data_IF_389323807174
#
_entry.id   IF_389323807174
#
_cell.length_a   1.000
_cell.length_b   1.000
_cell.length_c   1.000
_cell.angle_alpha   90.00
_cell.angle_beta   90.00
_cell.angle_gamma   90.00
#
_symmetry.space_group_name_H-M   'P 1'
#
loop_
_entity.id
_entity.type
_entity.pdbx_description
1 polymer ?
#
# COMPACT_ATOMS: atom_id res chain seq x y z
N UNK A 1 1.49 -17.20 16.16
CA UNK A 1 2.04 -16.89 14.87
C UNK A 1 0.60 -16.10 14.55
N UNK A 2 0.65 -15.02 14.37
CA UNK A 2 -0.04 -13.70 13.60
C UNK A 2 0.37 -13.04 12.07
N UNK A 3 -0.25 -12.87 11.62
CA UNK A 3 0.37 -12.16 10.32
C UNK A 3 -0.54 -10.35 10.46
N UNK A 4 0.02 -9.28 10.11
CA UNK A 4 -0.45 -7.81 10.15
C UNK A 4 0.03 -8.05 8.69
N UNK A 5 -1.36 -7.48 7.89
CA UNK A 5 -1.08 -7.23 6.68
C UNK A 5 -1.76 -5.65 6.74
N UNK A 6 -0.97 -4.93 5.60
CA UNK A 6 -1.11 -3.34 5.79
C UNK A 6 -1.77 -3.09 3.87
N UNK A 7 -2.72 -2.58 3.96
CA UNK A 7 -3.22 -2.33 2.35
C UNK A 7 -2.99 -1.18 2.03
N UNK A 8 -2.02 -0.76 1.11
CA UNK A 8 -2.41 0.54 -0.10
C UNK A 8 -2.94 0.44 -1.00
N UNK A 9 -3.08 1.49 -1.51
CA UNK A 9 -3.60 2.24 -2.67
C UNK A 9 -2.52 1.52 -4.32
N UNK A 10 -1.27 1.90 -3.97
CA UNK A 10 0.20 1.79 -4.71
C UNK A 10 -0.57 2.67 -5.92
N UNK A 11 0.82 2.60 -6.45
CA UNK A 11 0.72 3.27 -8.37
C UNK A 11 1.16 2.13 -8.91
N UNK A 12 0.60 2.31 -10.70
CA UNK A 12 1.40 1.71 -11.62
C UNK A 12 2.66 3.05 -12.01
N UNK A 13 2.90 4.17 -11.78
CA UNK A 13 3.64 5.14 -12.26
C UNK A 13 4.56 5.74 -11.05
N UNK A 14 3.88 5.85 -9.82
CA UNK A 14 4.35 6.89 -8.38
C UNK A 14 4.73 5.84 -7.67
N UNK A 15 6.12 5.62 -7.34
CA UNK A 15 6.66 4.68 -6.27
C UNK A 15 6.01 4.75 -4.76
N UNK A 16 6.10 6.42 -4.89
CA UNK A 16 5.77 7.39 -3.36
C UNK A 16 4.70 7.12 -3.21
N UNK A 17 3.35 6.49 -3.98
CA UNK A 17 1.77 6.20 -3.39
C UNK A 17 2.11 4.98 -2.41
N UNK A 18 3.26 4.19 -2.17
CA UNK A 18 3.40 3.06 -1.12
C UNK A 18 3.87 3.62 0.14
N UNK A 19 4.98 4.79 0.03
CA UNK A 19 5.83 4.73 1.12
C UNK A 19 5.04 4.71 2.41
N UNK A 20 4.17 5.33 2.61
CA UNK A 20 3.25 5.81 4.07
C UNK A 20 3.08 4.32 4.41
N UNK A 21 2.71 3.48 3.27
CA UNK A 21 2.81 1.62 3.82
C UNK A 21 3.71 1.22 4.55
N UNK A 22 4.96 1.31 3.87
CA UNK A 22 6.44 0.68 4.12
C UNK A 22 6.62 1.30 5.65
N UNK A 23 6.68 2.37 5.56
CA UNK A 23 7.18 3.29 6.91
C UNK A 23 6.50 2.60 8.20
N UNK A 24 4.91 2.04 8.06
CA UNK A 24 4.49 1.86 9.39
C UNK A 24 4.72 0.33 9.34
N UNK A 25 4.46 0.00 8.17
CA UNK A 25 5.04 -2.13 8.30
C UNK A 25 6.58 -1.63 9.02
N UNK A 26 7.27 -0.93 8.85
CA UNK A 26 8.88 -1.23 9.28
C UNK A 26 8.50 -0.85 10.53
N UNK A 27 8.05 0.79 11.35
CA UNK A 27 7.44 0.92 12.55
C UNK A 27 7.26 -0.17 13.58
N UNK A 28 6.20 -1.00 12.56
CA UNK A 28 5.27 -1.84 13.89
C UNK A 28 6.45 -3.38 13.52
N UNK A 29 6.79 -4.00 12.71
CA UNK A 29 8.04 -4.77 12.93
C UNK A 29 9.12 -4.28 14.04
N UNK A 30 9.79 -3.27 13.95
CA UNK A 30 10.55 -3.01 15.01
C UNK A 30 9.88 -3.26 16.17
N UNK A 31 8.66 -2.91 16.92
CA UNK A 31 7.81 -3.20 18.12
C UNK A 31 8.04 -4.79 18.02
N UNK A 32 7.94 -5.78 17.44
CA UNK A 32 8.03 -7.01 17.55
C UNK A 32 6.25 -7.76 18.01
N UNK A 33 5.78 -6.90 17.75
CA UNK A 33 4.09 -7.32 18.36
C UNK A 33 3.36 -8.34 17.67
N UNK A 34 3.83 -8.72 16.24
CA UNK A 34 3.40 -9.66 15.40
C UNK A 34 4.62 -10.40 14.94
N UNK A 35 4.77 -11.28 14.37
CA UNK A 35 5.82 -12.74 14.32
C UNK A 35 5.96 -11.94 12.45
N UNK A 36 5.27 -11.54 11.80
CA UNK A 36 5.19 -11.23 10.32
C UNK A 36 4.24 -9.73 10.34
N UNK A 37 5.11 -8.38 9.72
CA UNK A 37 4.03 -7.40 9.08
C UNK A 37 3.88 -7.39 7.36
N UNK A 38 2.93 -7.11 6.38
CA UNK A 38 3.32 -7.98 5.32
C UNK A 38 2.69 -6.30 4.84
N UNK A 39 2.95 -5.61 3.09
CA UNK A 39 2.07 -5.35 2.40
C UNK A 39 2.09 -5.41 1.65
N UNK A 40 0.41 -5.08 1.16
CA UNK A 40 -0.21 -5.17 -0.33
C UNK A 40 -0.72 -4.03 -0.80
N UNK A 41 -0.95 -4.08 -1.89
CA UNK A 41 -1.59 -2.97 -2.57
C UNK A 41 -2.50 -3.14 -3.97
N UNK A 42 -3.34 -1.88 -4.27
CA UNK A 42 -4.76 -2.20 -5.49
C UNK A 42 -3.92 -2.40 -6.70
N UNK A 43 -2.53 -1.23 -6.75
CA UNK A 43 -2.41 -1.37 -8.66
C UNK A 43 -0.56 -1.20 -8.25
N UNK A 44 -0.09 -1.92 -7.37
CA UNK A 44 1.14 -2.79 -7.52
C UNK A 44 1.62 -3.82 -6.80
N UNK A 45 2.86 -4.71 -6.59
CA UNK A 45 3.29 -6.21 -6.43
C UNK A 45 3.21 -5.78 -4.54
N UNK A 46 3.45 -6.57 -4.04
CA UNK A 46 2.29 -7.31 -4.01
C UNK A 46 1.02 -7.05 -4.44
N UNK A 47 -0.16 -7.54 -4.78
CA UNK A 47 -1.16 -7.11 -5.49
C UNK A 47 -2.16 -7.48 -4.51
N UNK A 48 -3.56 -6.85 -4.42
CA UNK A 48 -4.70 -7.73 -3.15
C UNK A 48 -4.43 -9.03 -3.41
N UNK A 49 -4.59 -9.71 -4.58
CA UNK A 49 -4.74 -11.23 -4.76
C UNK A 49 -3.30 -12.06 -4.85
N UNK A 50 -2.55 -11.51 -4.34
CA UNK A 50 -1.64 -12.06 -4.04
C UNK A 50 -1.10 -12.07 -2.27
N UNK A 51 -1.24 -11.05 -1.67
CA UNK A 51 -1.35 -10.72 -0.27
C UNK A 51 -1.24 -11.65 0.87
N UNK A 52 -2.19 -12.34 0.47
CA UNK A 52 -2.85 -13.47 1.37
C UNK A 52 -2.11 -14.93 1.08
N UNK A 53 -1.82 -15.11 -0.17
CA UNK A 53 -0.47 -16.12 0.04
C UNK A 53 0.31 -16.08 0.48
N UNK A 54 1.11 -14.83 0.62
CA UNK A 54 2.97 -14.59 1.04
C UNK A 54 2.87 -14.34 2.73
N UNK A 55 1.18 -14.52 3.18
CA UNK A 55 1.68 -14.49 4.64
C UNK A 55 1.79 -15.82 5.10
N UNK A 56 2.49 -16.18 6.14
CA UNK A 56 2.91 -17.59 6.96
C UNK A 56 2.11 -18.04 7.73
N UNK A 57 1.49 -17.17 8.32
CA UNK A 57 0.22 -17.65 9.69
C UNK A 57 -0.89 -17.76 8.99
N UNK A 58 -1.74 -18.73 9.76
CA UNK A 58 -3.39 -19.01 9.64
C UNK A 58 -4.14 -17.84 10.35
N UNK A 59 -3.69 -16.90 11.28
CA UNK A 59 -4.12 -16.53 11.75
C UNK A 59 -3.39 -14.66 11.43
N UNK A 60 -4.43 -14.20 10.21
CA UNK A 60 -4.18 -12.83 9.29
C UNK A 60 -5.07 -11.70 9.47
N UNK A 61 -4.64 -10.25 10.45
CA UNK A 61 -5.33 -9.35 10.31
C UNK A 61 -4.98 -8.48 9.42
N UNK A 62 -5.74 -8.03 8.42
CA UNK A 62 -6.03 -6.91 7.64
C UNK A 62 -6.59 -5.51 7.33
N UNK A 63 -5.48 -4.28 7.74
CA UNK A 63 -6.01 -3.13 7.79
C UNK A 63 -5.87 -2.03 6.46
N UNK A 64 -6.50 -1.81 6.00
CA UNK A 64 -6.55 -0.72 4.71
C UNK A 64 -6.29 0.64 5.20
N UNK A 65 -4.98 0.80 4.31
CA UNK A 65 -3.93 2.09 4.91
C UNK A 65 -5.05 3.22 4.21
N UNK A 66 -5.98 3.55 4.70
CA UNK A 66 -6.81 5.00 4.14
C UNK A 66 -7.44 5.72 5.54
N UNK A 67 -7.28 6.89 5.09
CA UNK A 67 -8.11 7.88 5.81
C UNK A 67 -9.24 7.76 6.29
N UNK A 68 -10.07 7.41 5.07
CA UNK A 68 -11.77 7.34 5.10
C UNK A 68 -12.03 6.24 4.71
N UNK A 69 -13.48 6.14 5.01
CA UNK A 69 -14.48 4.62 4.48
C UNK A 69 -14.86 5.11 3.22
N UNK A 70 -15.14 4.15 2.35
CA UNK A 70 -16.16 4.12 1.27
C UNK A 70 -15.81 3.23 -0.03
N UNK A 71 -16.04 3.24 -1.45
CA UNK A 71 -16.05 2.16 -2.11
C UNK A 71 -14.73 1.16 -2.37
N UNK A 72 -13.79 1.98 -1.62
CA UNK A 72 -12.35 0.76 -2.24
C UNK A 72 -12.23 0.38 -1.05
N UNK A 73 -12.84 0.74 0.29
CA UNK A 73 -12.31 -0.07 1.59
C UNK A 73 -14.00 -0.77 1.74
N UNK A 74 -14.98 -0.57 1.23
CA UNK A 74 -15.97 -1.15 1.21
C UNK A 74 -16.49 -2.10 0.35
N UNK A 75 -15.39 -2.04 -0.39
CA UNK A 75 -16.25 -3.41 -2.28
C UNK A 75 -15.22 -3.74 -2.98
N UNK A 76 -14.12 -2.76 -3.15
CA UNK A 76 -12.58 -3.43 -3.50
C UNK A 76 -11.88 -4.12 -2.94
N UNK A 77 -11.42 -3.53 -2.30
CA UNK A 77 -10.77 -4.38 -1.59
C UNK A 77 -11.12 -5.75 -1.28
N UNK A 78 -12.34 -5.71 -0.36
CA UNK A 78 -12.96 -7.53 -0.20
C UNK A 78 -13.29 -8.11 -1.20
N UNK A 79 -13.31 -7.04 -2.22
CA UNK A 79 -13.59 -7.91 -3.32
C UNK A 79 -12.07 -8.68 -4.12
N UNK A 80 -11.42 -7.91 -4.03
CA UNK A 80 -10.07 -8.75 -4.75
C UNK A 80 -9.40 -9.37 -3.57
N UNK A 81 -9.43 -9.32 -2.94
CA UNK A 81 -9.02 -10.22 -1.28
C UNK A 81 -10.44 -11.21 -1.39
N UNK A 82 -11.10 -11.43 -2.32
CA UNK A 82 -11.61 -12.53 -2.00
C UNK A 82 -12.91 -13.16 -0.83
N UNK A 83 -13.26 -11.88 -0.08
CA UNK A 83 -13.85 -11.84 1.48
C UNK A 83 -15.23 -12.04 0.79
N UNK A 84 -15.98 -12.20 0.47
CA UNK A 84 -17.47 -12.06 0.19
C UNK A 84 -18.22 -10.89 0.60
N UNK A 85 -17.82 -10.21 1.04
CA UNK A 85 -18.22 -8.93 2.03
C UNK A 85 -18.12 -7.30 0.79
N UNK A 86 -19.47 -6.04 0.62
CA UNK A 86 -19.74 -5.31 0.25
C UNK A 86 -20.26 -4.42 1.32
N UNK A 87 -20.14 -3.27 1.15
CA UNK A 87 -20.52 -2.20 1.73
C UNK A 87 -20.11 -1.84 3.50
N UNK A 88 -20.96 -1.03 3.65
CA UNK A 88 -20.12 -0.57 5.18
C UNK A 88 -19.83 -2.08 5.94
N UNK A 89 -18.48 -1.71 6.56
CA UNK A 89 -17.79 -2.98 6.98
C UNK A 89 -18.04 -2.25 8.58
N UNK A 90 -18.74 -3.46 9.47
CA UNK A 90 -18.51 -2.85 11.17
C UNK A 90 -17.55 -2.56 11.85
N UNK A 91 -17.71 -1.47 13.12
CA UNK A 91 -16.86 -1.73 13.88
C UNK A 91 -16.06 -2.30 13.96
N UNK A 92 -15.98 -3.72 14.74
CA UNK A 92 -15.01 -4.77 14.82
C UNK A 92 -14.66 -5.29 13.67
N UNK A 93 -14.61 -4.76 12.43
CA UNK A 93 -14.51 -5.72 11.07
C UNK A 93 -15.35 -6.82 10.63
N UNK A 94 -14.76 -7.70 9.84
CA UNK A 94 -15.25 -9.01 9.17
C UNK A 94 -14.46 -9.82 9.10
N UNK A 95 -14.37 -10.65 9.67
CA UNK A 95 -14.15 -12.11 9.66
C UNK A 95 -14.68 -13.08 8.77
N UNK A 96 -13.25 -13.73 8.15
CA UNK A 96 -13.99 -14.54 6.67
C UNK A 96 -12.60 -16.13 6.80
N UNK A 97 -13.31 -17.44 7.05
CA UNK A 97 -12.15 -18.37 6.80
C UNK A 97 -11.68 -18.58 5.30
N UNK A 98 -10.28 -18.82 4.47
CA UNK A 98 -10.76 -18.61 3.28
C UNK A 98 -9.02 -20.06 3.41
N UNK A 99 -9.41 -20.62 2.63
CA UNK A 99 -8.76 -21.89 3.02
C UNK A 99 -8.30 -22.61 4.21
N UNK A 100 -6.97 -22.52 4.50
CA UNK A 100 -6.65 -22.13 6.21
C UNK A 100 -6.24 -21.01 6.94
N UNK A 101 -6.68 -20.26 6.35
CA UNK A 101 -6.40 -18.77 7.23
C UNK A 101 -7.53 -18.40 7.92
N UNK A 102 -8.13 -17.87 9.05
CA UNK A 102 -9.02 -17.12 9.40
C UNK A 102 -8.44 -15.63 9.30
N UNK A 103 -8.96 -14.67 8.01
CA UNK A 103 -8.23 -13.31 7.90
C UNK A 103 -9.76 -12.26 8.64
N UNK A 104 -9.37 -11.31 9.15
CA UNK A 104 -10.05 -10.38 9.64
C UNK A 104 -9.41 -8.97 9.45
N UNK A 105 -10.47 -8.60 8.10
CA UNK A 105 -10.50 -7.47 7.35
C UNK A 105 -11.26 -5.93 8.65
N UNK A 106 -10.51 -5.44 9.22
CA UNK A 106 -11.25 -4.31 9.65
C UNK A 106 -11.57 -2.85 9.23
N UNK A 107 -11.87 -2.16 9.51
CA UNK A 107 -11.76 -0.27 9.39
C UNK A 107 -10.92 -0.08 8.87
N UNK A 108 -10.63 1.41 8.24
CA UNK A 108 -9.43 1.84 7.42
C UNK A 108 -8.93 2.87 8.88
N UNK A 109 -7.59 3.20 9.07
CA UNK A 109 -6.97 3.41 10.02
C UNK A 109 -7.82 4.82 10.31
N UNK A 110 -8.14 5.61 9.39
CA UNK A 110 -8.63 7.09 8.93
C UNK A 110 -9.64 7.12 10.31
N UNK A 111 -10.69 6.44 10.21
CA UNK A 111 -11.89 6.29 11.10
C UNK A 111 -11.86 6.15 12.00
N UNK A 112 -11.01 5.24 12.83
CA UNK A 112 -10.91 4.82 14.18
C UNK A 112 -10.62 6.43 15.50
N UNK A 113 -11.46 6.60 16.20
CA UNK A 113 -11.30 7.33 17.33
C UNK A 113 -10.24 7.76 17.79
N UNK A 114 -9.33 7.43 17.75
CA UNK A 114 -7.72 7.64 18.50
C UNK A 114 -6.80 8.49 16.94
N UNK A 115 -7.70 8.66 16.16
CA UNK A 115 -7.27 9.72 15.24
C UNK A 115 -7.16 11.26 15.92
N UNK A 116 -8.05 11.34 16.75
CA UNK A 116 -8.44 12.75 17.57
C UNK A 116 -6.77 12.74 17.78
N UNK A 117 -6.30 11.86 18.61
CA UNK A 117 -5.54 11.92 19.65
C UNK A 117 -3.83 12.57 18.22
N UNK A 118 -4.23 11.96 17.50
CA UNK A 118 -2.84 12.17 16.05
C UNK A 118 -3.09 13.39 15.77
N UNK A 119 -4.66 14.21 15.71
CA UNK A 119 -4.46 15.66 15.10
C UNK A 119 -4.08 16.02 16.32
N UNK A 120 -4.19 16.04 17.87
CA UNK A 120 -3.51 16.83 19.04
C UNK A 120 -2.19 17.20 18.79
N UNK A 121 -1.67 16.01 18.60
CA UNK A 121 -0.30 15.42 18.54
C UNK A 121 0.27 16.25 17.63
N UNK A 122 -0.28 16.51 16.32
CA UNK A 122 0.37 17.46 14.83
C UNK A 122 -0.03 18.76 15.46
N UNK A 123 -1.08 19.11 16.14
CA UNK A 123 -1.59 20.04 16.74
C UNK A 123 -0.47 21.07 17.59
N UNK A 124 0.29 19.74 18.75
CA UNK A 124 1.09 20.58 19.70
C UNK A 124 2.54 20.69 18.71
N UNK A 125 2.51 19.73 17.80
CA UNK A 125 3.61 19.77 17.24
C UNK A 125 4.52 20.92 16.59
N UNK A 126 3.36 21.47 16.13
CA UNK A 126 3.03 23.14 14.85
C UNK A 126 3.31 23.95 16.14
N UNK A 127 2.63 23.40 17.28
CA UNK A 127 2.41 24.86 18.51
C UNK A 127 2.10 24.23 19.83
N UNK A 128 3.76 24.39 20.10
CA UNK A 128 4.05 23.36 21.34
C UNK A 128 2.97 24.44 22.87
N UNK A 129 3.19 25.46 22.74
CA UNK A 129 2.62 26.30 23.43
C UNK A 129 1.43 27.43 23.09
N UNK A 130 0.45 26.11 22.80
CA UNK A 130 -1.32 26.55 22.36
C UNK A 130 -2.09 27.23 23.80
N UNK A 131 -2.98 27.47 23.69
CA UNK A 131 -3.94 27.65 24.92
C UNK A 131 -5.36 27.86 24.54
N UNK A 132 -6.12 27.53 25.07
CA UNK A 132 -7.51 27.37 25.12
C UNK A 132 -8.17 28.50 25.07
N UNK A 133 -7.34 29.92 25.63
CA UNK A 133 -8.20 30.84 25.37
C UNK A 133 -7.52 31.55 24.03
N UNK A 134 -7.06 31.55 23.11
CA UNK A 134 -6.12 32.24 22.39
C UNK A 134 -5.87 31.33 20.98
N UNK A 135 -5.80 30.32 20.86
CA UNK A 135 -5.58 29.20 19.99
C UNK A 135 -6.70 28.08 19.06
N UNK A 136 -7.28 28.48 18.19
CA UNK A 136 -8.18 27.86 17.38
C UNK A 136 -7.23 26.57 16.55
N UNK A 137 -8.05 25.71 16.26
CA UNK A 137 -7.91 24.58 15.96
C UNK A 137 -8.43 24.33 14.23
N UNK A 138 -8.03 24.29 13.10
CA UNK A 138 -8.58 23.90 12.12
C UNK A 138 -8.22 22.45 11.60
N UNK A 139 -9.52 21.72 11.52
CA UNK A 139 -8.72 20.07 11.08
C UNK A 139 -9.59 19.78 9.54
N UNK A 140 -8.48 19.69 8.37
CA UNK A 140 -8.61 20.53 7.45
C UNK A 140 -8.71 18.87 6.53
N UNK A 141 -10.19 18.34 5.91
CA UNK A 141 -9.99 17.73 5.23
C UNK A 141 -10.08 17.91 3.90
N UNK A 142 -9.84 17.04 2.78
CA UNK A 142 -10.21 17.22 1.26
C UNK A 142 -11.33 17.78 0.67
N UNK A 143 -12.81 17.24 1.29
CA UNK A 143 -14.13 17.32 0.67
C UNK A 143 -14.36 16.63 -0.22
N UNK A 144 -15.49 15.82 -0.78
CA UNK A 144 -15.83 15.73 -2.03
C UNK A 144 -17.55 15.55 -1.93
N UNK A 145 -17.94 15.59 -2.78
CA UNK A 145 -19.82 15.58 -3.01
C UNK A 145 -19.86 14.51 -4.01
N UNK A 146 -19.19 13.47 -3.47
CA UNK A 146 -19.15 12.24 -4.37
C UNK A 146 -19.58 11.21 -3.40
N UNK A 147 -19.24 10.99 -1.81
CA UNK A 147 -19.61 10.22 -0.87
C UNK A 147 -19.50 11.31 0.34
N UNK A 148 -20.81 11.51 1.08
CA UNK A 148 -20.68 11.86 2.29
C UNK A 148 -20.03 11.36 3.19
N UNK A 149 -19.86 9.69 3.23
CA UNK A 149 -18.99 8.90 4.51
C UNK A 149 -17.69 9.91 4.37
N UNK A 150 -16.77 9.80 3.25
CA UNK A 150 -15.33 10.49 3.34
C UNK A 150 -14.92 11.87 4.43
N UNK A 151 -16.03 12.46 4.51
CA UNK A 151 -15.96 14.06 4.99
C UNK A 151 -16.45 14.04 6.89
N UNK A 152 -17.58 13.36 7.20
CA UNK A 152 -18.10 12.56 8.31
C UNK A 152 -16.99 12.44 9.53
N UNK A 153 -15.93 11.73 8.80
CA UNK A 153 -15.09 11.80 9.84
C UNK A 153 -14.31 12.78 10.74
N UNK A 154 -13.91 13.86 9.19
CA UNK A 154 -13.28 15.27 9.78
C UNK A 154 -14.36 16.09 10.52
N UNK A 155 -15.22 16.18 11.00
CA UNK A 155 -16.24 16.68 11.24
C UNK A 155 -16.55 15.98 12.61
N UNK A 156 -16.70 14.79 12.66
CA UNK A 156 -16.58 13.81 14.08
C UNK A 156 -15.35 14.26 14.86
N UNK A 157 -14.01 14.10 14.23
CA UNK A 157 -12.95 14.51 14.60
C UNK A 157 -12.93 16.21 15.39
N UNK A 158 -13.01 16.68 14.48
CA UNK A 158 -13.82 18.18 15.01
C UNK A 158 -14.35 18.71 15.78
N UNK A 159 -15.36 17.67 16.30
CA UNK A 159 -16.57 18.18 17.50
C UNK A 159 -15.72 17.43 18.78
N UNK A 160 -14.94 16.17 18.69
CA UNK A 160 -14.29 15.41 19.73
C UNK A 160 -13.16 16.33 20.04
N UNK A 161 -12.73 16.91 19.50
CA UNK A 161 -11.69 18.23 19.82
C UNK A 161 -12.39 19.10 20.12
N UNK A 162 -13.55 19.93 20.09
CA UNK A 162 -14.19 20.78 20.39
C UNK A 162 -15.02 20.69 21.85
N UNK A 163 -15.21 19.31 22.11
CA UNK A 163 -15.24 19.17 23.42
C UNK A 163 -14.06 18.65 24.28
N UNK A 164 -13.11 18.25 24.30
CA UNK A 164 -12.12 18.56 24.88
C UNK A 164 -11.75 19.82 25.35
N UNK A 165 -11.99 21.01 25.12
CA UNK A 165 -11.97 22.29 25.80
C UNK A 165 -10.03 22.89 25.53
N UNK A 166 -9.15 22.13 24.53
CA UNK A 166 -7.99 22.32 24.63
C UNK A 166 -7.61 23.81 23.52
N UNK A 167 -9.05 23.62 22.81
CA UNK A 167 -8.90 25.42 22.41
C UNK A 167 -10.08 26.27 21.81
N UNK A 168 -10.13 27.66 22.53
CA UNK A 168 -10.88 28.50 22.25
C UNK A 168 -11.84 28.43 20.82
N UNK A 169 -11.88 27.47 19.77
CA UNK A 169 -12.38 26.55 18.76
C UNK A 169 -12.05 26.28 17.85
N UNK A 170 -12.71 24.94 17.67
CA UNK A 170 -12.10 24.01 16.55
C UNK A 170 -13.23 23.91 15.18
N UNK A 171 -12.97 23.93 14.05
CA UNK A 171 -13.47 23.87 12.73
C UNK A 171 -13.23 22.54 12.01
N UNK A 172 -14.09 22.53 11.20
CA UNK A 172 -13.95 21.40 10.25
C UNK A 172 -14.20 22.41 8.35
N UNK A 173 -12.98 22.37 8.29
CA UNK A 173 -12.42 23.17 6.65
C UNK A 173 -12.45 21.57 5.80
N UNK A 174 -12.36 22.32 4.21
CA UNK A 174 -12.19 21.59 2.80
C UNK A 174 -12.06 22.29 1.77
N UNK A 175 -10.81 21.17 1.34
CA UNK A 175 -10.64 22.22 -0.10
C UNK A 175 -11.92 22.29 -0.93
N UNK A 176 -12.41 21.24 -1.51
CA UNK A 176 -13.24 21.03 -2.69
C UNK A 176 -14.76 21.26 -2.14
N UNK A 177 -14.89 21.44 -1.29
CA UNK A 177 -16.85 21.50 -0.48
C UNK A 177 -17.07 22.70 0.84
N UNK A 178 -17.75 22.82 1.09
CA UNK A 178 -18.20 23.88 2.28
C UNK A 178 -18.19 23.42 3.46
N UNK A 179 -17.40 24.24 4.81
CA UNK A 179 -17.17 24.81 4.31
C UNK A 179 -15.66 24.75 3.85
N UNK A 180 -15.55 25.99 2.68
CA UNK A 180 -14.12 25.69 2.41
C UNK A 180 -13.07 26.68 3.02
N UNK A 181 -11.40 25.81 2.77
CA UNK A 181 -10.61 26.20 3.31
C UNK A 181 -10.01 27.95 3.58
N UNK A 182 -10.70 28.66 1.94
CA UNK A 182 -10.45 29.89 2.16
C UNK A 182 -11.04 30.84 2.51
N UNK A 183 -12.19 29.94 2.99
CA UNK A 183 -13.04 31.02 4.02
C UNK A 183 -12.72 31.18 5.61
N UNK A 184 -11.85 30.93 6.12
CA UNK A 184 -11.23 30.97 6.96
C UNK A 184 -10.55 32.17 7.77
N UNK A 185 -10.51 33.12 7.40
CA UNK A 185 -10.63 34.55 7.83
C UNK A 185 -11.77 34.83 8.30
N UNK A 186 -12.59 34.33 7.91
CA UNK A 186 -13.75 34.93 8.53
C UNK A 186 -14.53 34.43 9.49
N UNK A 187 -14.48 32.92 9.70
CA UNK A 187 -14.67 31.68 10.41
C UNK A 187 -14.20 31.71 12.00
N UNK A 188 -12.57 32.53 11.60
CA UNK A 188 -12.34 32.10 12.96
C UNK A 188 -11.18 33.03 13.61
N UNK A 189 -11.72 33.50 14.96
CA UNK A 189 -11.45 34.89 15.86
C UNK A 189 -10.31 34.72 16.75
N UNK A 190 -9.80 33.81 16.95
CA UNK A 190 -8.83 33.73 17.64
C UNK A 190 -7.63 33.87 17.12
N UNK A 191 -6.24 34.77 17.62
CA UNK A 191 -5.64 35.61 17.26
C UNK A 191 -4.02 34.04 16.44
N UNK A 192 -4.16 33.22 17.52
CA UNK A 192 -3.47 32.14 16.74
C UNK A 192 -4.82 30.93 15.99
N UNK A 193 -3.87 30.08 15.39
CA UNK A 193 -4.68 28.89 14.34
C UNK A 193 -3.58 27.94 13.95
N UNK A 194 -4.00 26.75 14.43
CA UNK A 194 -2.97 26.12 14.66
C UNK A 194 -4.06 24.62 13.26
N UNK A 195 -3.34 24.50 11.83
CA UNK A 195 -4.13 24.14 10.85
C UNK A 195 -3.83 22.53 10.50
N UNK A 196 -4.28 21.43 11.04
CA UNK A 196 -4.34 20.23 10.66
C UNK A 196 -4.71 19.37 9.34
N UNK A 197 -3.75 18.85 8.15
CA UNK A 197 -4.44 18.56 7.68
C UNK A 197 -4.48 17.16 7.69
N UNK A 198 -6.09 16.26 7.64
CA UNK A 198 -6.09 15.43 7.78
C UNK A 198 -6.06 14.36 6.11
N UNK A 199 -4.70 13.94 5.95
CA UNK A 199 -4.57 13.62 4.67
C UNK A 199 -3.74 12.25 5.09
N UNK A 200 -3.71 11.08 4.30
CA UNK A 200 -2.91 9.97 4.48
C UNK A 200 -1.39 10.16 4.36
N UNK A 201 -0.93 11.62 3.61
CA UNK A 201 0.41 11.45 3.32
C UNK A 201 0.52 12.76 3.25
N UNK A 202 2.13 13.45 2.84
CA UNK A 202 2.08 14.43 2.00
C UNK A 202 1.96 14.64 0.02
N UNK A 203 1.52 15.65 -0.12
CA UNK A 203 1.41 15.48 -1.39
C UNK A 203 0.79 16.92 -2.19
N UNK A 204 0.83 17.09 -3.37
CA UNK A 204 0.51 18.36 -3.58
C UNK A 204 -0.74 19.13 -3.02
N UNK A 205 -1.34 18.77 -3.31
CA UNK A 205 -2.47 19.71 -2.24
C UNK A 205 -1.87 20.09 -0.73
N UNK A 206 -1.22 19.35 -0.03
CA UNK A 206 -0.31 19.70 1.41
C UNK A 206 0.35 20.04 1.31
N UNK A 207 1.27 20.76 -0.11
CA UNK A 207 2.69 21.38 -0.15
C UNK A 207 2.32 23.07 -1.11
N UNK A 208 1.31 22.73 -1.79
CA UNK A 208 1.30 23.66 -2.73
C UNK A 208 -0.25 24.30 -2.12
N UNK A 209 -1.27 23.77 -2.71
CA UNK A 209 -3.03 23.98 -2.70
C UNK A 209 -3.43 24.48 -1.66
N UNK A 210 -3.01 23.91 -0.77
CA UNK A 210 -4.03 24.52 0.93
C UNK A 210 -3.11 25.52 1.20
N UNK A 211 -1.43 25.64 1.14
CA UNK A 211 -1.16 26.88 1.16
C UNK A 211 -1.33 27.92 0.36
N UNK A 212 -1.73 27.53 -0.80
CA UNK A 212 -1.66 29.19 -1.99
C UNK A 212 -3.61 29.35 -1.57
N UNK A 213 -4.30 28.90 -1.10
CA UNK A 213 -5.55 28.79 -0.95
C UNK A 213 -6.10 29.56 0.30
N UNK A 214 -4.95 29.41 1.15
CA UNK A 214 -4.61 30.03 2.64
C UNK A 214 -3.93 31.19 2.33
N UNK A 215 -3.25 31.56 1.39
CA UNK A 215 -2.19 32.66 1.63
C UNK A 215 -0.89 32.49 2.27
N UNK A 216 -0.16 31.17 2.69
CA UNK A 216 0.42 30.84 3.64
C UNK A 216 2.24 30.98 2.75
N UNK A 217 3.23 31.26 3.94
CA UNK A 217 4.76 31.90 3.33
C UNK A 217 5.08 30.17 3.75
N UNK A 218 4.84 29.89 4.44
CA UNK A 218 5.51 28.99 5.01
C UNK A 218 4.64 28.15 6.33
N UNK A 219 5.66 27.40 7.63
CA UNK A 219 4.58 26.85 8.12
C UNK A 219 4.39 27.65 9.31
N UNK A 220 5.12 28.92 9.33
CA UNK A 220 4.11 29.74 10.22
C UNK A 220 4.26 31.14 9.53
N UNK A 221 2.85 31.58 9.27
CA UNK A 221 2.82 32.75 8.74
C UNK A 221 1.83 33.98 8.91
N UNK A 222 1.89 34.93 9.24
CA UNK A 222 1.17 36.45 9.82
C UNK A 222 0.49 37.04 9.25
N UNK A 223 -1.16 37.13 9.86
CA UNK A 223 -1.58 38.01 8.44
C UNK A 223 -2.19 39.14 9.26
N UNK A 224 -2.05 40.86 8.96
CA UNK A 224 -1.96 41.98 9.81
C UNK A 224 -3.32 41.87 9.05
N UNK A 225 -4.08 42.34 8.41
CA UNK A 225 -5.44 42.52 7.60
C UNK A 225 -6.53 41.87 8.01
N UNK A 226 -6.49 40.68 8.38
CA UNK A 226 -7.39 40.03 8.88
C UNK A 226 -8.58 40.59 9.37
N UNK A 227 -9.90 40.15 9.30
CA UNK A 227 -10.97 40.36 9.79
C UNK A 227 -11.53 40.41 11.17
N UNK A 228 -10.73 39.90 11.95
CA UNK A 228 -10.75 39.74 13.35
C UNK A 228 -9.27 40.69 14.03
N UNK A 229 -8.88 40.90 13.04
CA UNK A 229 -7.42 41.46 13.78
C UNK A 229 -6.48 40.68 13.39
N UNK A 230 -4.90 41.04 13.80
CA UNK A 230 -3.87 40.56 13.95
C UNK A 230 -3.47 38.90 14.02
N UNK A 231 -3.63 37.54 12.89
CA UNK A 231 -3.78 36.45 13.26
C UNK A 231 -2.53 35.81 12.75
N UNK A 232 -1.52 34.75 13.36
CA UNK A 232 -0.92 33.63 12.91
C UNK A 232 -1.22 32.41 12.53
N UNK A 233 -0.77 31.86 11.68
CA UNK A 233 -1.34 30.37 11.34
C UNK A 233 -0.05 29.84 11.50
N UNK A 234 -0.27 28.85 12.17
CA UNK A 234 0.54 27.63 12.44
C UNK A 234 0.47 26.28 11.30
N UNK A 235 1.01 25.91 10.26
CA UNK A 235 0.34 24.79 9.29
C UNK A 235 1.18 23.60 9.13
N UNK A 236 0.61 22.54 10.24
CA UNK A 236 1.27 21.17 10.71
C UNK A 236 1.41 20.55 9.26
N UNK A 237 2.30 19.24 9.27
CA UNK A 237 2.34 18.35 8.76
C UNK A 237 0.98 17.91 8.57
N UNK A 238 0.51 16.67 7.56
CA UNK A 238 -0.46 16.45 7.58
C UNK A 238 -0.70 14.99 8.87
N UNK A 239 -1.47 14.51 9.61
CA UNK A 239 -2.28 13.58 10.31
C UNK A 239 -1.17 12.22 9.78
N UNK A 240 -1.44 11.97 8.22
CA UNK A 240 -1.16 10.19 7.82
C UNK A 240 0.65 10.49 8.20
N UNK A 241 1.03 11.28 8.30
CA UNK A 241 2.59 11.39 8.23
C UNK A 241 3.34 10.75 9.91
N UNK A 242 1.97 11.25 11.06
CA UNK A 242 2.62 11.02 12.32
C UNK A 242 3.11 9.75 12.59
N UNK A 243 4.07 9.53 13.70
CA UNK A 243 4.17 8.43 14.11
C UNK A 243 3.29 7.64 14.81
N UNK A 244 2.52 8.19 15.70
CA UNK A 244 1.03 7.54 16.44
C UNK A 244 0.08 7.12 15.49
N UNK A 245 -0.05 7.27 13.99
CA UNK A 245 -0.93 6.34 13.56
C UNK A 245 -0.42 4.96 13.38
N UNK A 246 0.96 4.54 13.94
CA UNK A 246 1.35 3.35 13.78
C UNK A 246 0.70 2.27 15.58
N UNK A 247 0.21 3.41 16.53
CA UNK A 247 -0.60 2.87 17.66
C UNK A 247 -2.02 2.77 17.14
N UNK A 248 -2.92 3.80 16.21
CA UNK A 248 -3.66 3.37 15.57
C UNK A 248 -4.26 2.09 14.72
N UNK A 249 -3.14 1.78 14.29
CA UNK A 249 -3.21 0.50 13.21
C UNK A 249 -3.22 -0.61 14.10
N UNK A 250 -2.32 -0.71 15.41
CA UNK A 250 -2.08 -1.65 16.47
C UNK A 250 -4.14 -1.76 17.27
N UNK A 251 -4.28 -0.61 17.32
CA UNK A 251 -5.83 -0.55 18.43
C UNK A 251 -6.77 -1.18 17.28
N UNK A 252 -6.57 -1.03 15.94
CA UNK A 252 -7.88 -1.75 15.18
C UNK A 252 -7.61 -2.95 14.59
N UNK A 253 -6.26 -3.33 14.93
CA UNK A 253 -5.45 -4.78 15.10
C UNK A 253 -6.31 -5.17 15.93
N UNK A 254 -6.45 -5.04 17.15
CA UNK A 254 -6.58 -5.84 18.89
C UNK A 254 -8.48 -5.81 18.65
N UNK A 255 -9.02 -4.71 18.04
CA UNK A 255 -10.11 -4.50 18.17
C UNK A 255 -11.10 -5.41 17.38
N UNK A 256 -10.24 -6.18 16.30
CA UNK A 256 -10.70 -7.24 14.84
C UNK A 256 -11.57 -7.94 15.45
N UNK A 257 -12.78 -8.26 14.68
CA UNK A 257 -13.92 -9.39 15.10
C UNK A 257 -13.19 -10.58 15.17
N UNK A 258 -13.30 -11.55 16.26
CA UNK A 258 -12.81 -12.85 16.92
C UNK A 258 -11.74 -12.64 16.48
N UNK A 259 -10.71 -11.67 16.95
CA UNK A 259 -9.51 -11.33 17.50
C UNK A 259 -9.46 -12.28 18.90
N UNK A 260 -8.35 -13.58 18.99
CA UNK A 260 -8.07 -14.39 19.92
C UNK A 260 -7.05 -13.92 20.58
N UNK A 261 -7.02 -14.14 21.65
CA UNK A 261 -5.55 -14.11 22.81
C UNK A 261 -5.22 -15.40 22.12
N UNK A 262 -5.32 -16.07 21.59
CA UNK A 262 -4.89 -17.61 21.00
C UNK A 262 -4.44 -17.52 19.95
N UNK A 263 -3.00 -17.39 19.67
CA UNK A 263 -1.91 -17.32 18.19
C UNK A 263 -2.33 -18.19 17.24
N UNK A 264 -2.38 -17.91 16.20
CA UNK A 264 -2.51 -18.52 15.10
C UNK A 264 -1.37 -19.77 14.63
N UNK A 265 -1.56 -21.53 13.57
CA UNK A 265 -0.56 -22.00 13.16
C UNK A 265 0.24 -21.48 12.23
N UNK A 266 1.49 -21.83 11.75
CA UNK A 266 1.94 -22.14 10.73
C UNK A 266 1.10 -22.29 9.41
N UNK A 267 1.07 -21.49 8.69
CA UNK A 267 0.28 -22.62 7.13
C UNK A 267 1.28 -22.86 6.49
N UNK A 268 0.83 -24.19 6.23
CA UNK A 268 1.69 -25.48 5.84
C UNK A 268 1.69 -25.14 4.49
N UNK A 269 1.07 -24.82 3.67
CA UNK A 269 1.52 -24.62 2.36
C UNK A 269 2.39 -23.82 2.01
N UNK A 270 2.52 -22.46 2.58
CA UNK A 270 3.49 -21.23 2.69
C UNK A 270 4.90 -21.90 3.25
N UNK A 271 4.92 -22.42 4.60
CA UNK A 271 6.08 -22.88 4.95
C UNK A 271 6.84 -24.33 4.07
N UNK A 272 6.00 -25.23 3.55
CA UNK A 272 6.54 -25.99 2.32
C UNK A 272 7.19 -25.31 1.41
N UNK A 273 6.35 -24.30 0.65
CA UNK A 273 6.93 -23.54 -0.24
C UNK A 273 8.17 -22.93 -0.23
N UNK A 274 8.43 -22.11 1.15
CA UNK A 274 9.78 -21.77 1.30
C UNK A 274 10.81 -22.80 1.81
N UNK A 275 10.39 -23.54 2.55
CA UNK A 275 11.31 -24.76 2.58
C UNK A 275 11.49 -25.27 1.04
N UNK A 276 11.08 -25.61 0.15
CA UNK A 276 11.61 -25.94 -1.10
C UNK A 276 12.66 -25.04 -1.46
N UNK A 277 11.94 -23.76 -1.17
CA UNK A 277 13.25 -22.81 -1.90
C UNK A 277 13.85 -22.41 -1.46
N UNK A 278 14.46 -22.79 0.00
CA UNK A 278 15.59 -22.72 0.92
C UNK A 278 16.38 -23.76 0.46
N UNK A 279 15.89 -25.23 0.19
CA UNK A 279 16.38 -26.39 0.10
C UNK A 279 17.36 -25.86 -1.35
N UNK A 280 16.62 -25.18 -2.24
CA UNK A 280 17.58 -24.64 -3.26
C UNK A 280 18.41 -23.76 -2.89
N UNK A 281 18.34 -22.38 -2.68
CA UNK A 281 18.81 -21.71 -2.28
C UNK A 281 20.49 -22.41 -1.40
N UNK A 282 20.48 -22.98 -0.81
CA UNK A 282 21.83 -23.61 -0.02
C UNK A 282 22.62 -24.45 -1.18
N UNK A 283 22.09 -25.35 -2.21
CA UNK A 283 22.69 -25.50 -3.55
C UNK A 283 23.13 -24.17 -4.64
N UNK A 284 22.64 -23.06 -4.44
CA UNK A 284 22.90 -22.12 -5.30
C UNK A 284 21.69 -22.12 -6.37
N UNK A 285 20.90 -21.43 -6.56
CA UNK A 285 19.75 -21.24 -7.18
C UNK A 285 19.75 -19.56 -8.31
N UNK A 286 19.26 -19.99 -9.49
CA UNK A 286 18.91 -19.07 -10.33
C UNK A 286 17.56 -18.68 -10.58
N UNK A 287 16.64 -18.27 -10.28
CA UNK A 287 15.18 -17.58 -10.57
C UNK A 287 14.52 -16.64 -10.87
N UNK A 288 13.74 -16.23 -11.38
CA UNK A 288 13.98 -14.86 -12.78
C UNK A 288 15.54 -14.41 -13.24
N UNK A 289 15.83 -12.76 -12.91
CA UNK A 289 16.65 -12.19 -13.16
C UNK A 289 17.65 -12.22 -11.70
N UNK A 290 17.47 -13.29 -10.85
CA UNK A 290 18.40 -12.97 -9.63
C UNK A 290 19.28 -14.47 -9.24
N UNK A 291 20.56 -14.48 -8.92
CA UNK A 291 21.03 -15.31 -8.81
C UNK A 291 21.60 -15.45 -6.98
N UNK A 292 21.08 -16.47 -6.66
CA UNK A 292 21.23 -16.84 -4.99
C UNK A 292 22.52 -17.78 -4.82
N UNK A 293 23.75 -17.33 -4.27
CA UNK A 293 24.40 -18.05 -3.48
C UNK A 293 24.52 -18.66 -2.41
N UNK A 294 25.13 -19.79 -1.42
CA UNK A 294 25.50 -19.56 -0.11
C UNK A 294 26.85 -19.37 -0.25
N UNK A 295 27.09 -17.96 0.71
CA UNK A 295 27.91 -17.39 1.31
C UNK A 295 28.23 -17.51 2.99
N UNK A 296 29.05 -18.00 3.33
CA UNK A 296 29.98 -18.33 4.56
C UNK A 296 28.71 -18.40 5.83
N UNK A 297 27.93 -19.47 5.79
CA UNK A 297 26.55 -19.30 6.54
C UNK A 297 25.39 -18.57 6.33
N UNK A 298 25.49 -17.49 5.41
CA UNK A 298 24.80 -16.51 4.94
C UNK A 298 24.26 -16.55 3.22
N UNK A 299 23.42 -16.48 2.68
CA UNK A 299 23.43 -15.44 1.46
C UNK A 299 23.49 -14.41 1.14
N UNK A 300 24.38 -14.59 -0.57
CA UNK A 300 24.17 -13.72 -1.42
C UNK A 300 22.92 -13.91 -2.64
N UNK A 301 22.24 -12.55 -2.57
CA UNK A 301 21.44 -11.90 -4.06
C UNK A 301 22.23 -10.75 -4.70
N UNK A 302 22.10 -11.57 -6.22
CA UNK A 302 22.19 -10.59 -6.55
C UNK A 302 21.50 -10.34 -8.41
N UNK A 303 21.58 -9.55 -9.33
CA UNK A 303 21.41 -10.12 -10.63
C UNK A 303 22.01 -11.15 -11.16
N UNK A 304 21.23 -11.25 -11.53
CA UNK A 304 21.98 -13.06 -12.73
C UNK A 304 23.11 -12.44 -13.23
N UNK A 305 22.97 -11.55 -14.35
CA UNK A 305 23.65 -10.97 -14.90
C UNK A 305 25.41 -10.37 -15.07
N UNK A 306 24.85 -9.95 -13.24
CA UNK A 306 26.30 -9.60 -12.19
C UNK A 306 26.74 -11.23 -11.73
N UNK A 307 26.97 -11.70 -11.96
CA UNK A 307 27.41 -13.25 -11.48
C UNK A 307 29.26 -12.82 -12.11
N UNK A 308 29.92 -13.16 -11.20
CA UNK A 308 31.32 -12.58 -11.71
C UNK A 308 31.79 -11.92 -11.77
N UNK A 309 31.26 -10.91 -10.95
CA UNK A 309 31.70 -9.45 -10.60
C UNK A 309 32.03 -9.38 -9.46
N UNK A 310 32.79 -8.48 -8.73
CA UNK A 310 33.61 -8.34 -7.82
C UNK A 310 32.77 -7.98 -6.52
N UNK A 311 32.08 -8.12 -5.68
CA UNK A 311 31.35 -7.30 -4.55
C UNK A 311 31.66 -6.35 -4.38
N UNK A 312 33.29 -5.94 -4.32
CA UNK A 312 33.17 -4.13 -4.29
C UNK A 312 33.18 -2.95 -5.56
N UNK A 313 32.75 -4.13 -6.32
CA UNK A 313 32.10 -3.32 -7.64
C UNK A 313 30.54 -2.82 -7.09
N UNK A 314 30.24 -3.65 -6.64
CA UNK A 314 28.71 -3.62 -6.83
C UNK A 314 28.07 -2.86 -5.22
N UNK A 315 26.77 -2.14 -5.61
CA UNK A 315 26.08 -1.47 -4.50
C UNK A 315 25.59 -2.50 -3.21
N UNK A 316 26.15 -2.34 -2.10
CA UNK A 316 25.97 -3.22 -1.06
C UNK A 316 24.99 -3.42 -0.20
N UNK A 317 23.64 -4.09 -0.20
CA UNK A 317 22.16 -3.79 0.39
C UNK A 317 22.25 -4.95 1.41
N UNK A 318 22.32 -4.25 3.04
CA UNK A 318 22.15 -5.31 3.71
C UNK A 318 21.33 -5.28 4.71
N UNK A 319 20.20 -4.98 4.19
CA UNK A 319 18.45 -5.11 4.70
C UNK A 319 17.49 -5.65 3.70
N UNK A 320 16.58 -6.31 3.78
CA UNK A 320 15.52 -6.71 2.71
C UNK A 320 14.96 -5.16 2.55
N UNK A 321 14.69 -4.17 2.95
CA UNK A 321 14.44 -2.92 2.86
C UNK A 321 14.81 -2.28 2.10
N UNK A 322 16.49 -2.24 2.23
CA UNK A 322 17.21 -1.94 0.63
C UNK A 322 17.14 -2.52 -0.04
N UNK A 323 17.15 -3.45 0.02
CA UNK A 323 16.77 -4.43 -1.28
C UNK A 323 15.40 -4.21 -2.32
N UNK A 324 14.51 -3.53 -1.30
CA UNK A 324 13.03 -3.33 -2.17
C UNK A 324 13.48 -2.00 -2.58
N UNK A 325 13.86 -1.65 -1.89
CA UNK A 325 13.67 0.25 -1.88
C UNK A 325 14.63 0.40 -3.12
N UNK A 326 16.34 -0.62 -3.07
CA UNK A 326 16.87 -0.27 -4.55
C UNK A 326 15.98 -1.10 -6.12
N UNK A 327 15.23 -2.32 -5.79
CA UNK A 327 14.75 -2.79 -7.14
C UNK A 327 13.10 -2.44 -7.27
N UNK A 328 12.39 -1.79 -6.84
CA UNK A 328 11.58 -1.06 -6.57
C UNK A 328 11.45 -0.15 -7.85
N UNK A 329 12.60 0.37 -8.69
CA UNK A 329 12.91 1.26 -9.85
C UNK A 329 13.55 1.11 -11.12
N UNK A 330 13.62 0.87 -12.11
CA UNK A 330 14.34 0.27 -12.97
C UNK A 330 15.45 1.25 -13.64
N UNK A 331 16.61 0.72 -14.19
CA UNK A 331 17.81 1.29 -14.66
C UNK A 331 17.37 2.81 -14.95
N UNK A 332 16.40 3.13 -15.64
CA UNK A 332 15.91 4.83 -15.98
C UNK A 332 15.33 5.34 -14.49
N UNK A 333 14.99 4.79 -13.53
CA UNK A 333 14.38 4.99 -12.15
C UNK A 333 13.09 5.48 -12.44
N UNK A 334 12.50 4.72 -13.43
CA UNK A 334 10.76 4.65 -13.03
C UNK A 334 10.25 3.43 -12.29
N UNK A 335 9.03 3.63 -11.99
CA UNK A 335 8.65 2.35 -10.84
C UNK A 335 8.29 1.55 -11.63
N UNK A 336 8.79 0.34 -10.49
CA UNK A 336 8.38 -0.86 -11.04
C UNK A 336 6.95 -1.61 -10.34
N UNK A 337 5.85 -1.47 -11.20
CA UNK A 337 4.92 -1.99 -10.01
C UNK A 337 4.84 -3.14 -10.33
N UNK A 338 5.36 -3.94 -11.56
CA UNK A 338 5.18 -5.24 -11.79
C UNK A 338 6.48 -5.71 -11.33
N UNK A 339 7.06 -6.89 -10.52
CA UNK A 339 8.06 -7.05 -9.79
C UNK A 339 8.83 -7.92 -10.88
N UNK A 340 8.00 -8.96 -11.66
CA UNK A 340 8.39 -9.97 -12.96
C UNK A 340 8.64 -9.33 -14.08
N UNK A 341 8.40 -7.91 -14.40
CA UNK A 341 8.75 -7.35 -15.77
C UNK A 341 10.58 -7.45 -15.43
N UNK A 342 10.98 -8.22 -17.05
CA UNK A 342 12.30 -7.95 -16.92
C UNK A 342 13.18 -6.85 -17.40
N UNK A 343 13.21 -6.19 -15.86
CA UNK A 343 13.72 -4.66 -15.92
C UNK A 343 14.38 -4.26 -14.23
N UNK A 344 14.57 -5.42 -13.98
CA UNK A 344 15.06 -5.10 -12.35
C UNK A 344 16.83 -4.74 -12.88
N UNK A 345 17.49 -3.99 -12.01
CA UNK A 345 18.49 -2.76 -12.40
C UNK A 345 19.38 -3.90 -12.16
N UNK A 346 20.12 -3.92 -11.79
CA UNK A 346 21.74 -4.36 -12.55
C UNK A 346 22.80 -3.49 -10.83
N UNK A 347 24.03 -3.77 -10.59
CA UNK A 347 24.91 -3.47 -9.64
C UNK A 347 24.66 -3.47 -8.55
N UNK A 348 24.12 -4.07 -7.93
CA UNK A 348 23.62 -4.98 -6.34
C UNK A 348 24.48 -5.87 -6.15
N UNK A 349 24.51 -6.17 -4.88
CA UNK A 349 24.44 -7.33 -4.20
C UNK A 349 23.86 -6.93 -2.61
N UNK A 350 23.11 -8.25 -2.47
CA UNK A 350 22.69 -7.85 -0.90
C UNK A 350 22.98 -9.53 -0.06
N UNK A 351 23.71 -9.17 1.18
CA UNK A 351 24.03 -10.38 1.70
C UNK A 351 23.24 -10.87 3.26
N UNK A 352 22.40 -11.75 3.72
CA UNK A 352 21.54 -11.84 4.58
C UNK A 352 21.59 -12.61 5.10
N UNK A 353 21.21 -13.12 6.67
CA UNK A 353 20.96 -14.62 6.97
C UNK A 353 19.26 -15.04 6.37
N UNK A 354 18.94 -16.53 6.63
CA UNK A 354 17.90 -17.21 6.75
C UNK A 354 16.45 -16.08 6.74
N UNK A 355 16.43 -15.50 7.84
CA UNK A 355 15.04 -14.80 7.67
C UNK A 355 14.80 -13.97 6.90
N UNK A 356 16.12 -13.02 7.06
CA UNK A 356 15.95 -11.82 5.59
C UNK A 356 15.86 -12.09 4.35
N UNK A 357 16.58 -13.34 4.24
CA UNK A 357 16.29 -13.50 2.56
C UNK A 357 14.91 -13.96 1.98
N UNK A 358 14.34 -14.75 2.86
CA UNK A 358 12.80 -14.80 2.76
C UNK A 358 12.09 -13.49 2.47
N UNK A 359 12.01 -12.62 3.84
CA UNK A 359 11.46 -11.19 3.08
C UNK A 359 12.08 -10.81 2.08
N UNK A 360 13.38 -10.49 1.71
CA UNK A 360 14.00 -9.97 0.72
C UNK A 360 13.48 -10.54 -1.04
N UNK A 361 13.50 -11.72 -1.20
CA UNK A 361 12.69 -12.46 -1.79
C UNK A 361 11.49 -12.12 -2.31
N UNK A 362 10.73 -11.81 -0.84
CA UNK A 362 9.24 -11.61 -1.03
C UNK A 362 9.44 -10.01 -2.02
N UNK A 363 10.14 -9.39 -1.34
CA UNK A 363 10.31 -7.81 -2.19
C UNK A 363 10.67 -7.91 -3.64
N UNK A 364 11.42 -8.87 -3.82
CA UNK A 364 11.89 -8.88 -5.30
C UNK A 364 10.81 -9.50 -6.29
N UNK A 365 9.97 -10.33 -5.89
CA UNK A 365 8.94 -11.32 -6.49
C UNK A 365 7.94 -11.84 -5.52
N UNK A 366 6.95 -10.85 -5.45
CA UNK A 366 6.04 -11.12 -4.35
C UNK A 366 5.15 -12.62 -5.36
N UNK A 367 4.57 -13.44 -3.94
CA UNK A 367 3.51 -14.55 -4.57
C UNK A 367 4.55 -15.70 -5.42
N UNK A 368 5.87 -15.60 -6.04
CA UNK A 368 6.67 -16.17 -7.15
C UNK A 368 6.61 -17.50 -6.07
N UNK A 369 7.21 -17.19 -5.24
CA UNK A 369 7.67 -18.73 -4.54
C UNK A 369 6.47 -19.64 -4.38
N UNK A 370 5.50 -19.10 -3.93
CA UNK A 370 3.75 -19.46 -3.79
C UNK A 370 3.28 -20.06 -4.88
N UNK A 371 3.21 -19.34 -5.46
CA UNK A 371 2.90 -19.75 -7.11
C UNK A 371 3.44 -20.95 -7.77
N UNK A 372 4.61 -20.44 -7.52
CA UNK A 372 5.40 -21.44 -8.43
C UNK A 372 5.26 -23.11 -7.95
N UNK A 373 5.41 -22.80 -6.24
CA UNK A 373 5.38 -24.13 -5.93
C UNK A 373 4.24 -24.88 -5.43
N UNK A 374 3.02 -24.47 -6.03
CA UNK A 374 1.66 -24.52 -6.09
C UNK A 374 1.71 -25.27 -7.32
N UNK A 375 2.11 -24.69 -8.66
CA UNK A 375 2.46 -25.21 -9.55
C UNK A 375 3.12 -26.65 -10.10
N UNK A 376 4.28 -26.54 -9.23
CA UNK A 376 4.77 -28.00 -9.40
C UNK A 376 4.53 -29.03 -8.83
N UNK A 377 2.92 -28.69 -7.27
CA UNK A 377 2.57 -29.70 -7.03
C UNK A 377 1.41 -29.74 -7.88
N UNK A 378 1.08 -29.12 -8.76
CA UNK A 378 -0.46 -29.04 -9.98
C UNK A 378 -1.57 -28.81 -9.35
N UNK A 379 -1.26 -27.67 -8.09
CA UNK A 379 -2.37 -27.19 -7.01
C UNK A 379 -2.66 -25.79 -7.39
N UNK A 380 -1.96 -25.27 -8.37
CA UNK A 380 -2.37 -23.64 -8.61
C UNK A 380 -3.94 -23.73 -9.27
N UNK A 381 -4.21 -22.89 -9.24
CA UNK A 381 -5.73 -22.52 -10.28
C UNK A 381 -5.62 -21.03 -10.63
N UNK A 382 -5.47 -21.11 -12.03
CA UNK A 382 -5.01 -20.13 -12.78
C UNK A 382 -6.82 -19.33 -12.95
N UNK A 383 -6.56 -17.35 -12.85
CA UNK A 383 -8.26 -17.22 -12.68
C UNK A 383 -8.40 -16.74 -14.05
N UNK A 384 -9.31 -16.98 -14.69
CA UNK A 384 -9.62 -16.55 -16.61
C UNK A 384 -9.69 -15.44 -16.74
N UNK A 385 -9.47 -14.94 -18.14
CA UNK A 385 -9.47 -13.43 -18.46
C UNK A 385 -10.95 -12.83 -17.95
N UNK A 386 -12.19 -13.23 -18.31
CA UNK A 386 -13.48 -13.45 -18.05
C UNK A 386 -13.77 -13.19 -16.76
N UNK A 387 -13.47 -13.73 -15.67
CA UNK A 387 -13.26 -13.85 -14.27
C UNK A 387 -12.79 -12.82 -13.53
N UNK A 388 -11.51 -12.24 -14.00
CA UNK A 388 -11.06 -11.00 -13.92
C UNK A 388 -11.96 -9.33 -14.31
N UNK A 389 -11.96 -9.23 -15.54
CA UNK A 389 -12.74 -8.48 -16.33
C UNK A 389 -13.81 -8.26 -15.48
N UNK A 390 -14.92 -9.42 -15.02
CA UNK A 390 -16.29 -9.16 -14.05
C UNK A 390 -16.20 -8.55 -13.27
N UNK A 391 -15.03 -8.56 -12.72
CA UNK A 391 -14.71 -8.14 -11.29
C UNK A 391 -14.69 -6.17 -11.49
N UNK A 392 -13.99 -5.97 -12.36
CA UNK A 392 -13.77 -4.75 -12.45
C UNK A 392 -14.87 -3.79 -12.59
N UNK A 393 -15.24 -2.30 -12.28
CA UNK A 393 -16.10 -1.63 -11.80
C UNK A 393 -15.63 -0.01 -12.02
N UNK A 394 -16.53 0.74 -12.33
CA UNK A 394 -16.06 2.52 -12.68
C UNK A 394 -15.42 2.24 -14.17
N UNK A 395 -14.30 3.48 -13.90
CA UNK A 395 -13.68 3.67 -15.22
C UNK A 395 -13.02 2.11 -16.14
N UNK A 396 -12.84 0.52 -15.16
CA UNK A 396 -12.19 -0.47 -15.44
C UNK A 396 -13.23 -1.24 -15.75
N UNK A 397 -14.53 -1.10 -15.76
CA UNK A 397 -15.57 -1.83 -16.22
C UNK A 397 -15.77 -2.19 -17.89
N UNK A 398 -14.70 -1.19 -18.15
CA UNK A 398 -14.72 -0.87 -19.84
C UNK A 398 -13.60 -2.53 -20.73
N UNK A 399 -13.42 -3.15 -19.37
CA UNK A 399 -12.60 -4.32 -19.73
C UNK A 399 -13.05 -5.67 -20.22
N UNK A 400 -14.58 -5.12 -20.08
CA UNK A 400 -15.34 -6.73 -19.76
C UNK A 400 -16.00 -6.48 -21.31
N UNK A 401 -15.57 -5.71 -22.26
CA UNK A 401 -15.89 -5.27 -23.66
C UNK A 401 -14.80 -5.95 -24.88
N UNK A 402 -13.56 -5.85 -24.28
CA UNK A 402 -12.26 -6.74 -24.92
C UNK A 402 -12.82 -7.29 -25.53
N UNK A 403 -12.44 -7.37 -27.24
CA UNK A 403 -12.41 -8.83 -27.79
C UNK A 403 -11.36 -9.86 -27.52
N UNK A 404 -11.41 -10.90 -27.41
CA UNK A 404 -10.07 -11.86 -27.13
C UNK A 404 -9.27 -11.32 -28.42
N UNK A 405 -8.82 -10.78 -29.30
CA UNK A 405 -7.99 -10.17 -30.25
C UNK A 405 -7.14 -9.22 -29.98
N UNK A 406 -7.97 -7.80 -29.19
CA UNK A 406 -7.74 -6.57 -28.30
C UNK A 406 -6.92 -6.91 -26.92
N UNK A 407 -7.34 -8.49 -26.42
CA UNK A 407 -6.59 -8.58 -24.98
C UNK A 407 -5.49 -9.70 -25.15
N UNK A 408 -5.47 -10.30 -26.70
CA UNK A 408 -4.66 -10.64 -26.98
C UNK A 408 -3.30 -9.92 -27.66
N UNK A 409 -3.22 -9.00 -28.02
CA UNK A 409 -2.76 -7.90 -28.64
C UNK A 409 -1.94 -7.11 -27.61
N UNK A 410 -2.71 -6.81 -26.47
CA UNK A 410 -2.50 -6.04 -25.57
C UNK A 410 -1.70 -6.72 -24.17
N UNK A 411 -2.05 -8.11 -24.50
CA UNK A 411 -0.69 -9.09 -23.63
C UNK A 411 0.53 -9.63 -24.02
N UNK A 412 0.58 -9.46 -25.49
CA UNK A 412 1.66 -9.45 -26.38
C UNK A 412 2.27 -8.65 -25.67
N UNK A 413 2.27 -7.44 -25.57
CA UNK A 413 3.29 -6.09 -25.68
C UNK A 413 2.99 -5.98 -24.31
N UNK A 414 2.58 -6.15 -23.61
CA UNK A 414 2.66 -6.08 -21.99
C UNK A 414 3.08 -7.48 -21.20
N UNK A 415 3.03 -8.45 -21.57
CA UNK A 415 3.10 -9.69 -21.45
C UNK A 415 4.97 -10.90 -21.81
N UNK A 416 5.04 -9.69 -23.07
CA UNK A 416 6.05 -9.91 -23.80
C UNK A 416 7.35 -9.75 -23.08
N UNK A 417 7.61 -8.87 -22.68
CA UNK A 417 8.33 -8.22 -21.10
C UNK A 417 7.99 -8.71 -19.74
N UNK A 418 7.55 -9.51 -19.95
CA UNK A 418 6.98 -10.30 -18.64
C UNK A 418 7.80 -11.37 -18.13
N UNK A 419 8.79 -12.08 -16.66
CA UNK A 419 9.12 -13.59 -17.00
C UNK A 419 7.95 -14.38 -16.34
N UNK A 420 6.51 -14.22 -16.54
CA UNK A 420 5.86 -15.55 -15.99
C UNK A 420 4.79 -15.67 -17.26
N UNK A 421 4.82 -16.93 -17.52
CA UNK A 421 4.01 -17.62 -18.40
C UNK A 421 2.21 -17.38 -17.92
N UNK A 422 1.33 -17.12 -18.91
CA UNK A 422 0.14 -17.16 -18.74
C UNK A 422 -0.87 -18.18 -18.93
N UNK A 423 -0.71 -18.37 -17.72
CA UNK A 423 -1.61 -20.01 -17.16
C UNK A 423 -3.26 -19.76 -17.56
N UNK A 424 -3.31 -18.28 -17.08
CA UNK A 424 -4.85 -17.57 -17.35
C UNK A 424 -5.00 -17.53 -18.64
N UNK A 425 -4.44 -17.68 -19.56
CA UNK A 425 -4.54 -17.30 -21.08
C UNK A 425 -4.35 -19.34 -22.05
N UNK A 426 -4.47 -19.82 -20.95
CA UNK A 426 -4.12 -21.62 -21.57
C UNK A 426 -2.43 -21.74 -21.37
N UNK A 427 -1.97 -21.11 -21.34
CA UNK A 427 -0.33 -21.36 -21.70
C UNK A 427 0.15 -22.40 -20.76
N UNK A 428 1.27 -23.16 -21.49
CA UNK A 428 1.58 -24.68 -20.56
C UNK A 428 3.24 -24.09 -19.98
N UNK A 429 3.15 -24.61 -18.61
CA UNK A 429 3.78 -24.24 -18.38
C UNK A 429 4.34 -25.74 -17.39
N UNK A 430 5.23 -26.79 -17.63
CA UNK A 430 5.61 -28.02 -17.53
C UNK A 430 6.62 -28.29 -16.34
N UNK A 431 7.59 -27.11 -16.11
CA UNK A 431 8.30 -27.03 -15.40
C UNK A 431 8.85 -25.74 -15.01
N UNK A 432 9.56 -25.72 -13.75
CA UNK A 432 9.26 -23.96 -13.18
C UNK A 432 11.09 -23.91 -12.73
N UNK A 433 11.11 -23.14 -11.97
CA UNK A 433 12.73 -22.77 -11.40
C UNK A 433 12.86 -23.97 -10.22
N UNK A 434 11.79 -24.56 -10.08
CA UNK A 434 12.32 -25.49 -8.84
C UNK A 434 12.66 -27.03 -9.51
N UNK A 435 12.54 -26.80 -11.11
CA UNK A 435 13.03 -28.23 -11.85
C UNK A 435 14.54 -27.62 -12.47
N UNK A 436 15.26 -26.15 -12.09
CA UNK A 436 16.35 -25.87 -12.66
C UNK A 436 16.17 -24.64 -14.17
N UNK A 437 14.69 -24.82 -14.50
CA UNK A 437 14.55 -23.20 -15.10
C UNK A 437 13.99 -22.46 -14.65
N UNK A 438 15.75 -21.13 -14.67
CA UNK A 438 14.94 -19.96 -13.62
C UNK A 438 13.78 -19.34 -14.13
N UNK A 439 13.81 -18.85 -15.56
CA UNK A 439 12.94 -17.85 -16.15
C UNK A 439 11.34 -18.93 -16.55
N UNK A 440 11.01 -20.16 -15.78
CA UNK A 440 10.10 -20.56 -15.51
C UNK A 440 8.65 -20.35 -14.58
N UNK A 441 7.89 -19.34 -14.55
CA UNK A 441 7.12 -18.71 -13.27
C UNK A 441 5.85 -18.88 -13.89
N UNK A 442 5.12 -19.17 -13.04
CA UNK A 442 3.68 -19.16 -13.71
C UNK A 442 3.28 -17.69 -13.54
N UNK A 443 2.20 -17.68 -14.35
CA UNK A 443 1.00 -15.99 -14.26
C UNK A 443 -0.58 -16.99 -13.93
N UNK A 444 -1.02 -16.73 -12.80
CA UNK A 444 -2.05 -17.49 -12.46
C UNK A 444 -3.30 -16.43 -12.70
N UNK A 445 -2.62 -14.97 -12.71
CA UNK A 445 -4.89 -14.23 -13.18
C UNK A 445 -3.50 -13.13 -13.99
N UNK A 446 -4.77 -12.63 -14.66
CA UNK A 446 -4.23 -11.06 -15.19
C UNK A 446 -3.90 -9.71 -14.11
N UNK A 447 -2.59 -9.07 -14.58
CA UNK A 447 -2.57 -8.39 -13.39
C UNK A 447 -3.10 -7.03 -13.92
N UNK A 448 -3.07 -5.94 -12.44
CA UNK A 448 -3.99 -4.83 -12.91
C UNK A 448 -3.52 -3.69 -13.88
N UNK A 449 -2.14 -4.51 -13.95
CA UNK A 449 -1.17 -3.13 -15.43
C UNK A 449 -1.80 -3.80 -16.24
N UNK A 450 -1.54 -5.09 -17.14
CA UNK A 450 -2.78 -5.56 -17.69
C UNK A 450 -4.03 -5.18 -17.71
N UNK A 451 -4.83 -5.14 -16.92
CA UNK A 451 -6.06 -4.68 -17.06
C UNK A 451 -6.34 -3.28 -17.26
N UNK A 452 -5.23 -2.46 -16.25
CA UNK A 452 -5.09 -0.74 -16.93
C UNK A 452 -4.98 -0.67 -18.51
N UNK A 453 -3.88 -1.64 -19.23
CA UNK A 453 -3.30 -1.10 -20.30
C UNK A 453 -4.75 -1.70 -21.72
N UNK A 454 -5.67 -2.76 -21.33
CA UNK A 454 -6.45 -3.09 -21.89
C UNK A 454 -7.74 -2.19 -21.85
N UNK A 455 -7.73 -1.19 -20.80
CA UNK A 455 -8.74 -0.71 -20.69
C UNK A 455 -8.79 0.94 -21.38
N UNK A 456 -7.27 1.21 -21.64
CA UNK A 456 -6.74 2.15 -22.66
C UNK A 456 -7.21 2.11 -24.04
N UNK A 457 -7.06 0.61 -24.29
CA UNK A 457 -6.69 -0.15 -25.42
C UNK A 457 -8.31 0.24 -26.14
N UNK A 458 -9.37 -0.09 -25.32
CA UNK A 458 -10.64 -0.22 -25.70
C UNK A 458 -11.22 0.66 -25.45
N UNK A 459 -10.66 1.94 -25.05
CA UNK A 459 -10.81 3.34 -24.82
C UNK A 459 -10.31 4.04 -26.11
N UNK A 460 -9.01 3.32 -26.87
CA UNK A 460 -8.94 3.93 -28.35
C UNK A 460 -7.56 5.01 -28.10
N UNK A 461 -7.37 4.86 -26.66
CA UNK A 461 -6.34 5.90 -26.16
C UNK A 461 -4.61 5.10 -26.31
N UNK A 462 -4.84 3.85 -26.58
CA UNK A 462 -3.31 3.16 -26.22
C UNK A 462 -2.78 3.65 -27.55
N UNK A 463 -1.28 3.75 -27.26
CA UNK A 463 -0.32 4.31 -28.09
C UNK A 463 -0.18 6.21 -28.88
N UNK A 464 -1.58 6.69 -28.29
CA UNK A 464 -1.42 8.23 -27.90
C UNK A 464 -0.31 8.40 -26.89
N UNK A 465 0.53 9.29 -27.17
CA UNK A 465 1.47 9.55 -25.89
C UNK A 465 0.80 10.58 -24.68
N UNK A 466 -0.37 10.59 -24.23
CA UNK A 466 -1.21 11.06 -23.00
C UNK A 466 -0.99 10.55 -21.75
N UNK A 467 -0.30 11.75 -20.90
CA UNK A 467 0.10 11.24 -19.19
C UNK A 467 -1.53 10.73 -18.84
N UNK A 468 -1.47 10.24 -18.28
CA UNK A 468 -2.42 9.43 -16.93
C UNK A 468 -2.91 10.57 -16.37
N UNK A 469 -3.88 11.13 -16.56
CA UNK A 469 -4.61 11.65 -15.95
C UNK A 469 -5.52 10.68 -14.50
N UNK A 470 -5.75 11.54 -13.24
CA UNK A 470 -6.21 10.86 -12.32
C UNK A 470 -7.85 10.58 -12.11
#
# INVERSE_FOLDING_TARGET
MRSLVLIGHGSHLNGESAAAVYRYAEMIRARGLYDEVVEGYWKEEPSLRQVLKTTASTDVTVIPMFISEGYFTETVIPREMGLGHQGPVPPEGVARVLGGRTVRYTLPYGVHPSMSDVILARAHEALPDSSPEDTALIVLGHGTTRNENSNKIVYQNAEVLRQSGQFASVHALFLDEDPKVGTWPEMVKAPRVVVVPFFASEGWHTLETIPEDMGLEGAVTTFTDNPHGQQTVYYAKPVGTHSAVADVILHLAEEAAGASTSDGDTERVHGAAWSAFMDRARQGLRFGEVLVQPESGMFELRHALDEGKPGHELQTLVTPEGVRDFTRRDEGGHHRPVHTLRNMPRGWRAVMGEADLVRAVQYLYPAVIEETYAQSCHTLRPTPWATTARRQTGIYARVQKATPEQLEEVAADVCGGCLRTRLWAGEKLPQTFFDGVPGAIPCAEACTFLVAEVREEVAGKRGGGASHSH
#
